data_IF_800963306826
#
_entry.id   IF_800963306826
#
_cell.length_a   1.000
_cell.length_b   1.000
_cell.length_c   1.000
_cell.angle_alpha   90.00
_cell.angle_beta   90.00
_cell.angle_gamma   90.00
#
_symmetry.space_group_name_H-M   'P 1'
#
loop_
_entity.id
_entity.type
_entity.pdbx_description
1 polymer ?
#
# COMPACT_ATOMS: atom_id res chain seq x y z
N UNK A 1 10.98 0.53 25.32
CA UNK A 1 11.05 1.10 23.68
C UNK A 1 9.67 0.99 23.08
N UNK A 2 9.09 1.11 22.65
CA UNK A 2 7.44 1.00 21.82
C UNK A 2 7.73 -0.20 20.78
N UNK A 3 6.99 -0.96 20.51
CA UNK A 3 6.95 -1.58 18.93
C UNK A 3 5.76 -0.61 18.50
N UNK A 4 6.36 -0.95 16.59
CA UNK A 4 5.09 0.03 16.49
C UNK A 4 4.46 -1.46 15.13
N UNK A 5 3.35 -1.12 15.32
CA UNK A 5 2.67 -2.31 14.37
C UNK A 5 2.03 -1.40 12.86
N UNK A 6 2.21 -1.71 11.57
CA UNK A 6 1.49 -0.77 10.66
C UNK A 6 0.74 -1.96 9.99
N UNK A 7 -0.64 -1.57 9.82
CA UNK A 7 -1.52 -2.23 9.19
C UNK A 7 -1.63 -1.37 7.91
N UNK A 8 -1.68 -1.69 6.99
CA UNK A 8 -1.25 -1.39 5.08
C UNK A 8 -3.02 -1.96 5.10
N UNK A 9 -4.06 -1.15 5.25
CA UNK A 9 -5.26 -1.59 4.41
C UNK A 9 -5.23 -0.75 3.14
N UNK A 10 -4.90 -1.62 2.13
CA UNK A 10 -4.87 -0.74 0.93
C UNK A 10 -6.43 -0.41 0.17
N UNK A 11 -6.66 0.59 0.06
CA UNK A 11 -7.89 1.46 -0.14
C UNK A 11 -8.78 1.74 0.87
N UNK A 12 -8.49 2.21 1.83
CA UNK A 12 -9.37 2.89 2.90
C UNK A 12 -10.03 4.31 2.46
N UNK A 13 -10.93 4.74 2.28
CA UNK A 13 -11.61 5.63 1.75
C UNK A 13 -11.83 6.61 3.34
N UNK A 14 -11.50 7.90 4.14
CA UNK A 14 -11.72 9.02 5.41
C UNK A 14 -12.99 8.89 5.11
N UNK A 15 -14.06 9.50 3.84
CA UNK A 15 -15.23 9.88 4.15
C UNK A 15 -16.41 8.32 4.48
N UNK A 16 -15.81 7.21 4.44
CA UNK A 16 -16.52 5.76 4.08
C UNK A 16 -16.23 5.76 5.95
N UNK A 17 -15.07 6.05 6.04
CA UNK A 17 -14.31 5.30 7.49
C UNK A 17 -15.62 6.19 8.24
N UNK A 18 -15.62 7.53 8.15
CA UNK A 18 -16.27 8.77 9.14
C UNK A 18 -17.43 8.12 9.43
N UNK A 19 -18.43 8.13 7.80
CA UNK A 19 -19.84 8.17 7.41
C UNK A 19 -20.41 6.68 8.18
N UNK A 20 -19.93 5.48 8.83
CA UNK A 20 -20.50 4.32 9.08
C UNK A 20 -19.19 4.23 10.45
N UNK A 21 -18.86 5.24 11.17
CA UNK A 21 -18.51 5.62 12.37
C UNK A 21 -17.65 4.18 13.04
N UNK A 22 -16.73 4.03 12.12
CA UNK A 22 -15.45 2.41 12.13
C UNK A 22 -14.50 3.17 13.51
N UNK A 23 -14.55 2.80 14.72
CA UNK A 23 -14.42 3.37 15.31
C UNK A 23 -12.88 2.22 16.26
N UNK A 24 -12.61 1.52 15.55
CA UNK A 24 -11.71 0.64 14.99
C UNK A 24 -10.31 1.12 14.77
N UNK A 25 -11.03 1.85 12.96
CA UNK A 25 -10.21 2.43 12.29
C UNK A 25 -10.00 4.30 12.62
N UNK A 26 -11.13 4.65 13.33
CA UNK A 26 -11.04 6.10 13.64
C UNK A 26 -10.23 5.93 15.50
N UNK A 27 -8.86 6.03 15.23
CA UNK A 27 -8.29 5.90 16.48
C UNK A 27 -7.78 7.00 17.28
N UNK A 28 -7.11 8.05 17.84
CA UNK A 28 -6.98 9.15 18.48
C UNK A 28 -6.42 10.29 17.90
N UNK A 29 -5.99 10.05 16.63
CA UNK A 29 -5.51 11.02 15.20
C UNK A 29 -5.65 10.12 14.61
N UNK A 30 -6.24 10.52 13.11
CA UNK A 30 -6.37 9.82 11.85
C UNK A 30 -6.40 11.20 10.81
N UNK A 31 -6.46 10.68 9.67
CA UNK A 31 -6.85 11.99 8.31
C UNK A 31 -6.55 11.52 7.29
N UNK A 32 -6.02 12.28 6.43
CA UNK A 32 -5.79 12.16 4.76
C UNK A 32 -4.39 12.00 5.21
N UNK A 33 -3.42 11.20 4.12
CA UNK A 33 -2.43 11.37 3.77
C UNK A 33 -2.24 11.79 2.37
N UNK A 34 -0.70 12.93 2.03
CA UNK A 34 -0.13 12.79 0.59
C UNK A 34 0.33 11.98 0.23
N UNK A 35 -0.09 11.74 -0.77
CA UNK A 35 0.57 10.56 -1.82
C UNK A 35 0.65 10.90 -3.18
N UNK A 36 2.30 9.95 -3.36
CA UNK A 36 2.49 10.38 -4.76
C UNK A 36 1.74 9.75 -5.82
N UNK A 37 1.94 10.66 -6.99
CA UNK A 37 1.27 10.17 -8.02
C UNK A 37 1.90 10.40 -9.23
N UNK A 38 2.46 9.20 -9.55
CA UNK A 38 3.81 9.07 -10.56
C UNK A 38 3.57 8.53 -12.12
N UNK A 39 4.21 7.80 -12.81
CA UNK A 39 4.27 7.03 -13.89
C UNK A 39 3.64 8.11 -15.12
N UNK A 40 2.90 9.06 -14.99
CA UNK A 40 1.80 9.98 -15.63
C UNK A 40 0.58 8.98 -15.73
N UNK A 41 0.53 8.62 -14.61
CA UNK A 41 -0.89 7.80 -13.99
C UNK A 41 -1.89 9.06 -13.35
N UNK A 42 -3.07 9.20 -13.59
CA UNK A 42 -4.29 10.24 -12.68
C UNK A 42 -4.40 9.83 -11.37
N UNK A 43 -3.91 8.51 -10.81
CA UNK A 43 -4.15 7.89 -9.41
C UNK A 43 -3.04 7.46 -8.79
N UNK A 44 -3.47 7.52 -7.71
CA UNK A 44 -1.70 6.24 -6.89
C UNK A 44 -1.69 5.33 -7.08
N UNK A 45 -1.03 4.33 -7.17
CA UNK A 45 -0.37 3.42 -7.71
C UNK A 45 0.30 2.32 -6.21
N UNK A 46 -0.37 1.38 -5.95
CA UNK A 46 0.49 0.53 -4.40
C UNK A 46 1.94 0.49 -4.90
N UNK A 47 2.61 -0.20 -5.39
CA UNK A 47 3.77 -0.17 -5.83
C UNK A 47 4.54 1.22 -5.69
N UNK A 48 3.85 2.13 -5.93
CA UNK A 48 4.84 3.47 -5.97
C UNK A 48 4.49 3.75 -4.52
N UNK A 49 3.24 4.05 -3.82
CA UNK A 49 2.85 4.74 -2.82
C UNK A 49 3.78 4.02 -1.54
N UNK A 50 3.69 2.61 -1.56
CA UNK A 50 4.11 1.82 -0.84
C UNK A 50 5.04 1.55 -0.61
N UNK A 51 6.52 1.49 -1.34
CA UNK A 51 7.78 2.00 -1.83
C UNK A 51 7.74 3.59 -1.19
N UNK A 52 7.36 4.51 -1.46
CA UNK A 52 7.38 5.80 -0.86
C UNK A 52 7.49 6.09 0.51
N UNK A 53 6.04 5.11 0.85
CA UNK A 53 6.24 4.61 2.37
C UNK A 53 7.26 4.05 3.10
N UNK A 54 7.87 2.77 2.83
CA UNK A 54 8.50 2.41 3.38
C UNK A 54 10.31 2.76 3.20
N UNK A 55 10.20 3.38 2.11
CA UNK A 55 11.86 4.18 2.08
C UNK A 55 11.88 5.72 2.72
N UNK A 56 10.62 6.42 2.81
CA UNK A 56 10.46 7.81 3.10
C UNK A 56 11.18 8.70 1.79
N UNK A 57 10.98 8.13 0.49
CA UNK A 57 12.05 8.60 0.07
C UNK A 57 10.62 9.13 -1.73
N UNK A 58 10.60 10.09 -2.27
CA UNK A 58 9.81 10.05 -3.66
C UNK A 58 10.55 8.94 -4.69
N UNK A 59 9.36 9.26 -5.63
CA UNK A 59 9.50 8.24 -6.86
C UNK A 59 10.99 7.98 -7.42
N UNK A 60 11.79 9.10 -7.62
CA UNK A 60 12.78 9.91 -8.53
C UNK A 60 13.94 9.11 -7.78
N UNK A 61 13.61 9.15 -5.72
CA UNK A 61 14.79 8.28 -5.38
C UNK A 61 14.98 7.07 -5.14
N UNK A 62 14.08 6.79 -4.74
CA UNK A 62 13.87 5.17 -4.55
C UNK A 62 13.51 4.36 -5.42
N UNK A 63 13.39 4.99 -7.17
CA UNK A 63 13.57 4.32 -8.28
C UNK A 63 12.32 3.42 -8.74
N UNK A 64 11.50 3.75 -8.25
CA UNK A 64 10.10 3.07 -8.62
C UNK A 64 8.96 4.13 -8.65
N UNK A 65 8.87 4.50 -10.25
CA UNK A 65 8.60 5.58 -10.77
C UNK A 65 7.63 5.40 -11.91
N UNK A 66 6.95 3.77 -11.48
CA UNK A 66 6.22 3.29 -12.70
C UNK A 66 5.35 1.66 -11.79
N UNK A 67 4.05 1.28 -12.21
CA UNK A 67 3.00 -0.01 -11.48
C UNK A 67 4.36 -0.89 -12.21
N UNK A 68 4.96 -0.66 -12.93
CA UNK A 68 5.61 -2.01 -14.01
C UNK A 68 6.92 -1.69 -14.60
N UNK A 69 7.92 -2.19 -14.27
CA UNK A 69 9.37 -2.48 -14.71
C UNK A 69 9.55 -2.92 -16.14
N UNK A 70 10.72 -2.58 -17.08
CA UNK A 70 10.85 -3.02 -18.48
C UNK A 70 12.43 -2.66 -18.40
N UNK A 71 13.14 -4.59 -18.30
CA UNK A 71 14.71 -4.49 -17.55
C UNK A 71 15.82 -4.09 -18.15
N UNK A 72 15.06 -3.75 -19.75
CA UNK A 72 16.01 -3.46 -20.47
C UNK A 72 16.10 -2.13 -21.28
N UNK A 73 15.14 -1.22 -20.43
CA UNK A 73 14.62 0.15 -20.50
C UNK A 73 14.84 1.05 -20.18
N UNK A 74 14.60 0.98 -18.57
CA UNK A 74 14.60 1.66 -17.48
C UNK A 74 15.30 2.96 -17.14
N UNK A 75 16.78 2.27 -17.23
CA UNK A 75 18.11 3.09 -17.14
C UNK A 75 18.21 4.28 -18.87
N UNK A 76 17.61 3.63 -19.54
CA UNK A 76 17.32 4.79 -20.99
C UNK A 76 16.62 5.97 -20.77
N UNK A 77 15.50 5.21 -19.88
CA UNK A 77 14.03 6.15 -20.19
C UNK A 77 14.72 6.72 -18.64
N UNK A 78 15.27 6.81 -17.78
CA UNK A 78 15.83 7.80 -16.82
C UNK A 78 16.49 8.52 -17.24
N UNK A 79 17.30 8.32 -18.24
CA UNK A 79 18.14 9.67 -19.15
C UNK A 79 17.24 10.70 -19.98
N UNK A 80 16.20 9.83 -20.60
CA UNK A 80 15.45 10.76 -21.33
C UNK A 80 14.52 11.90 -20.47
N UNK A 81 13.90 11.15 -19.35
CA UNK A 81 12.84 12.07 -18.54
C UNK A 81 13.53 13.65 -18.27
N UNK A 82 14.85 13.27 -18.35
CA UNK A 82 15.76 15.06 -17.86
C UNK A 82 15.27 15.85 -19.20
N UNK A 83 15.27 15.43 -20.15
CA UNK A 83 14.94 16.03 -21.67
C UNK A 83 13.62 16.29 -21.71
N UNK A 84 12.95 16.59 -20.38
CA UNK A 84 11.52 17.00 -20.11
C UNK A 84 10.50 17.53 -21.95
N UNK A 85 10.54 18.33 -22.99
CA UNK A 85 9.92 18.31 -24.10
C UNK A 85 9.96 17.18 -24.50
N UNK A 86 11.48 16.84 -25.21
CA UNK A 86 11.56 15.76 -25.97
C UNK A 86 10.92 14.52 -25.39
N UNK A 87 11.00 13.75 -23.87
CA UNK A 87 10.20 12.86 -23.42
C UNK A 87 8.74 13.20 -23.90
N UNK A 88 7.95 14.45 -23.37
CA UNK A 88 7.09 14.64 -23.66
C UNK A 88 6.29 14.75 -25.29
N UNK A 89 7.11 15.04 -25.99
CA UNK A 89 6.84 14.46 -27.10
C UNK A 89 6.71 13.26 -27.40
N UNK A 90 7.64 12.28 -27.47
CA UNK A 90 7.65 10.79 -27.22
C UNK A 90 6.69 10.25 -26.90
N UNK A 91 6.12 10.44 -25.34
CA UNK A 91 5.17 10.01 -24.74
C UNK A 91 3.40 10.17 -25.88
N UNK A 92 3.62 11.47 -25.99
CA UNK A 92 2.30 11.81 -26.88
C UNK A 92 2.67 10.93 -28.43
N UNK A 93 3.41 10.48 -28.91
CA UNK A 93 3.88 9.78 -30.40
C UNK A 93 3.64 8.49 -29.74
N UNK A 94 3.31 7.86 -28.56
CA UNK A 94 3.51 6.31 -28.27
C UNK A 94 4.64 5.84 -28.46
N UNK A 95 5.64 6.42 -28.56
CA UNK A 95 7.12 5.84 -29.56
C UNK A 95 7.02 5.14 -27.94
N UNK A 96 7.60 4.95 -26.95
CA UNK A 96 7.69 4.04 -26.14
C UNK A 96 7.05 2.92 -26.14
N UNK A 97 6.33 2.71 -26.47
CA UNK A 97 5.31 1.44 -26.71
C UNK A 97 6.06 0.70 -27.75
N UNK A 98 6.36 1.24 -28.87
CA UNK A 98 6.83 0.46 -29.60
C UNK A 98 8.20 0.40 -29.65
N UNK A 99 8.69 0.99 -29.68
CA UNK A 99 10.40 0.15 -28.58
C UNK A 99 10.31 -0.98 -27.88
N UNK A 100 9.39 -0.19 -26.90
CA UNK A 100 9.40 -1.62 -25.88
C UNK A 100 8.89 -3.18 -26.86
N UNK A 101 7.60 -2.98 -27.71
CA UNK A 101 7.82 -4.02 -28.64
C UNK A 101 8.52 -4.41 -29.65
N UNK A 102 9.72 -3.35 -30.01
CA UNK A 102 10.69 -3.74 -30.96
C UNK A 102 11.79 -4.45 -30.36
N UNK A 103 12.22 -4.12 -28.38
CA UNK A 103 13.42 -5.06 -28.45
C UNK A 103 12.58 -6.07 -27.22
N UNK A 104 11.36 -6.64 -27.26
CA UNK A 104 10.89 -7.76 -26.57
C UNK A 104 11.15 -7.68 -25.47
N UNK A 105 10.72 -6.03 -24.50
CA UNK A 105 10.59 -5.50 -23.09
C UNK A 105 9.49 -5.86 -22.46
N UNK A 106 9.50 -7.32 -21.76
CA UNK A 106 8.28 -7.99 -21.22
C UNK A 106 8.14 -6.42 -19.57
N UNK A 107 7.25 -6.54 -19.35
CA UNK A 107 6.48 -5.51 -18.11
C UNK A 107 6.84 -6.98 -17.06
N UNK A 108 7.59 -6.42 -15.83
CA UNK A 108 7.31 -6.80 -14.81
C UNK A 108 6.77 -6.10 -13.11
N UNK A 109 6.50 -6.90 -12.83
CA UNK A 109 5.99 -6.40 -11.29
C UNK A 109 7.06 -5.69 -10.41
N UNK A 110 7.63 -4.44 -10.11
CA UNK A 110 8.67 -4.04 -9.26
C UNK A 110 9.27 -5.47 -8.36
N UNK A 111 10.39 -5.38 -8.10
CA UNK A 111 10.79 -5.90 -6.65
C UNK A 111 11.94 -5.72 -6.05
N UNK A 112 12.65 -5.73 -4.15
CA UNK A 112 12.80 -5.39 -3.72
C UNK A 112 14.21 -4.83 -4.40
N UNK A 113 14.91 -5.94 -4.89
CA UNK A 113 16.41 -5.58 -5.89
C UNK A 113 16.12 -4.32 -6.78
N UNK A 114 15.23 -3.63 -7.16
CA UNK A 114 14.78 -2.60 -7.50
C UNK A 114 14.67 -1.13 -6.85
N UNK A 115 14.19 -1.57 -5.38
CA UNK A 115 14.39 -0.30 -4.71
C UNK A 115 15.74 0.62 -4.22
N UNK A 116 16.25 1.55 -5.16
CA UNK A 116 17.29 2.31 -4.63
C UNK A 116 18.49 2.74 -3.29
N UNK A 117 17.38 2.47 -2.53
CA UNK A 117 17.34 3.04 -0.65
C UNK A 117 17.13 1.87 -0.04
N UNK A 118 17.29 2.41 1.04
CA UNK A 118 17.36 1.52 2.53
C UNK A 118 15.43 1.80 2.44
N UNK A 119 15.12 0.85 2.99
CA UNK A 119 13.41 0.53 3.87
C UNK A 119 13.30 0.60 4.91
N UNK A 120 12.21 0.93 5.84
CA UNK A 120 12.26 0.69 7.06
C UNK A 120 12.50 -0.70 8.02
N UNK A 121 12.53 -1.71 6.85
CA UNK A 121 12.87 -2.87 7.36
C UNK A 121 14.62 -3.08 7.12
N UNK A 122 15.27 -2.41 6.78
CA UNK A 122 16.62 -2.14 6.85
C UNK A 122 17.44 -1.91 8.23
N UNK A 123 16.59 -0.40 8.45
CA UNK A 123 16.67 0.46 9.41
C UNK A 123 16.65 0.53 10.91
N UNK A 124 15.27 -0.13 10.90
CA UNK A 124 14.82 -0.88 12.30
C UNK A 124 14.94 -2.39 12.52
N UNK A 125 15.26 -2.83 13.54
CA UNK A 125 15.75 -4.27 13.37
C UNK A 125 15.44 -3.85 14.81
N UNK A 126 15.11 -5.66 15.65
CA UNK A 126 14.33 -6.55 14.54
C UNK A 126 12.76 -5.70 13.61
N UNK A 127 12.96 -6.71 12.56
CA UNK A 127 11.31 -6.37 12.07
C UNK A 127 10.64 -7.53 11.08
N UNK A 128 9.40 -7.71 11.18
CA UNK A 128 8.48 -8.37 10.33
C UNK A 128 7.67 -7.99 9.47
N UNK A 129 8.13 -7.94 8.31
CA UNK A 129 6.82 -7.78 6.72
C UNK A 129 6.33 -8.70 6.56
N UNK A 130 5.24 -8.43 6.34
CA UNK A 130 4.05 -9.55 6.11
C UNK A 130 3.38 -8.84 4.64
N UNK A 131 3.28 -9.66 3.20
CA UNK A 131 2.88 -9.39 1.71
C UNK A 131 3.20 -7.60 1.49
N UNK A 132 4.28 -7.18 2.17
CA UNK A 132 4.20 -5.95 1.72
C UNK A 132 4.78 -5.72 0.02
N UNK A 133 4.29 -4.70 -0.56
CA UNK A 133 4.30 -5.13 -1.86
C UNK A 133 5.71 -4.50 -2.10
N UNK A 134 6.28 -5.30 -3.64
CA UNK A 134 7.29 -4.80 -4.12
C UNK A 134 9.12 -5.16 -2.75
N UNK A 135 8.56 -5.12 -1.90
CA UNK A 135 9.74 -5.54 -0.84
C UNK A 135 9.46 -7.10 -0.65
N UNK A 136 8.88 -7.67 -0.51
CA UNK A 136 8.83 -9.31 -0.23
C UNK A 136 6.98 -9.89 -0.70
N UNK A 137 6.50 -9.17 -1.52
CA UNK A 137 5.55 -9.48 -1.89
C UNK A 137 5.50 -9.57 -3.32
N UNK A 138 5.42 -10.05 -4.47
CA UNK A 138 4.38 -9.55 -5.69
C UNK A 138 3.25 -9.83 -6.07
N UNK A 139 2.04 -8.42 -5.89
CA UNK A 139 0.69 -8.58 -6.07
C UNK A 139 0.34 -9.10 -6.78
N UNK A 140 1.42 -9.00 -8.71
CA UNK A 140 0.65 -10.24 -9.91
C UNK A 140 1.05 -11.06 -9.96
N UNK A 141 2.01 -12.08 -9.42
CA UNK A 141 1.85 -13.24 -9.25
C UNK A 141 0.91 -13.91 -7.83
N UNK A 142 0.96 -13.06 -6.95
CA UNK A 142 0.08 -13.43 -5.35
C UNK A 142 -1.69 -13.59 -5.86
N UNK A 143 -1.53 -12.32 -6.12
CA UNK A 143 -3.45 -12.09 -6.97
C UNK A 143 -3.61 -12.20 -8.63
N UNK A 144 -4.96 -12.04 -8.18
CA UNK A 144 -5.90 -12.58 -9.76
C UNK A 144 -6.22 -10.95 -10.28
N UNK A 145 -4.87 -10.54 -10.24
CA UNK A 145 -5.41 -8.97 -10.79
C UNK A 145 -5.63 -8.47 -12.04
N UNK A 146 -6.86 -7.70 -12.61
CA UNK A 146 -7.07 -7.39 -13.94
C UNK A 146 -8.44 -8.61 -13.90
N UNK A 147 -8.64 -9.68 -12.56
CA UNK A 147 -10.08 -10.49 -13.15
C UNK A 147 -11.34 -9.87 -12.29
N UNK A 148 -11.31 -8.67 -11.88
CA UNK A 148 -12.21 -7.71 -11.93
C UNK A 148 -13.54 -7.65 -12.64
N UNK A 149 -12.71 -7.44 -14.28
CA UNK A 149 -14.23 -7.22 -15.05
C UNK A 149 -14.36 -8.47 -15.52
N UNK A 150 -14.08 -10.00 -15.19
CA UNK A 150 -14.56 -11.27 -15.68
C UNK A 150 -15.31 -11.32 -14.44
N UNK A 151 -14.84 -11.05 -13.57
CA UNK A 151 -16.20 -11.18 -12.06
C UNK A 151 -16.99 -10.34 -12.10
N UNK A 152 -17.27 -9.64 -12.51
CA UNK A 152 -18.48 -8.36 -12.36
C UNK A 152 -19.37 -9.31 -13.50
N UNK A 153 -18.72 -10.09 -14.52
CA UNK A 153 -19.80 -10.71 -15.92
C UNK A 153 -20.30 -11.94 -15.38
N UNK A 154 -19.23 -12.57 -14.94
CA UNK A 154 -19.27 -14.27 -14.80
C UNK A 154 -19.63 -14.63 -13.11
N UNK A 155 -20.60 -15.20 -12.48
CA UNK A 155 -21.34 -15.33 -11.52
C UNK A 155 -20.41 -16.50 -11.26
N UNK A 156 -19.50 -17.85 -11.69
CA UNK A 156 -18.91 -18.37 -11.45
C UNK A 156 -17.74 -17.85 -10.77
N UNK A 157 -17.42 -17.54 -11.89
CA UNK A 157 -16.16 -16.85 -11.91
C UNK A 157 -15.50 -15.85 -10.61
N UNK A 158 -16.75 -15.31 -10.29
CA UNK A 158 -16.95 -14.51 -9.08
C UNK A 158 -16.91 -15.07 -7.94
N UNK A 159 -17.89 -16.37 -7.81
CA UNK A 159 -17.35 -16.74 -6.89
C UNK A 159 -16.16 -17.66 -6.14
N UNK A 160 -15.12 -18.00 -7.27
CA UNK A 160 -13.67 -18.35 -7.61
C UNK A 160 -12.86 -16.93 -6.82
N UNK A 161 -12.93 -16.17 -7.34
CA UNK A 161 -12.57 -14.81 -7.15
C UNK A 161 -12.45 -14.65 -5.96
N UNK A 162 -13.53 -14.26 -5.59
CA UNK A 162 -13.81 -13.74 -3.98
C UNK A 162 -13.57 -14.71 -2.99
N UNK A 163 -13.81 -15.76 -3.33
CA UNK A 163 -12.63 -17.45 -2.56
C UNK A 163 -11.19 -16.81 -2.25
N UNK A 164 -10.96 -16.64 -3.63
CA UNK A 164 -9.39 -16.73 -3.93
C UNK A 164 -9.15 -15.63 -3.29
N UNK A 165 -9.33 -14.58 -2.92
CA UNK A 165 -9.17 -13.48 -2.61
C UNK A 165 -9.11 -13.38 -0.79
N UNK A 166 -10.20 -14.35 -0.53
CA UNK A 166 -10.64 -14.22 1.03
C UNK A 166 -9.32 -14.60 1.61
N UNK A 167 -9.17 -16.06 0.79
CA UNK A 167 -8.08 -17.57 1.34
C UNK A 167 -6.94 -16.57 1.38
N UNK A 168 -6.32 -15.48 0.65
CA UNK A 168 -4.91 -14.99 0.36
C UNK A 168 -5.15 -14.01 2.10
N UNK A 169 -5.72 -13.42 1.94
CA UNK A 169 -5.96 -12.37 2.98
C UNK A 169 -6.23 -12.79 4.34
N UNK A 170 -6.74 -14.16 4.29
CA UNK A 170 -6.36 -14.84 5.57
C UNK A 170 -5.30 -15.30 6.07
N UNK A 171 -4.70 -15.97 5.08
CA UNK A 171 -3.39 -16.07 5.16
C UNK A 171 -2.36 -15.39 5.84
N UNK A 172 -2.72 -13.98 5.35
CA UNK A 172 -1.70 -12.61 5.63
C UNK A 172 -2.44 -12.08 7.23
N UNK A 173 -3.31 -12.50 7.58
CA UNK A 173 -4.03 -12.38 8.76
C UNK A 173 -3.39 -13.50 9.75
N UNK A 174 -3.69 -14.26 9.72
CA UNK A 174 -2.62 -15.76 10.49
C UNK A 174 -1.47 -15.48 10.20
N UNK A 175 -0.49 -14.99 9.32
CA UNK A 175 0.61 -14.54 9.54
C UNK A 175 0.89 -13.35 10.64
N UNK A 176 0.14 -12.11 10.50
CA UNK A 176 0.23 -11.22 11.25
C UNK A 176 -0.29 -11.27 12.96
N UNK A 177 -1.18 -12.40 13.14
CA UNK A 177 -1.28 -12.97 14.41
C UNK A 177 -0.32 -13.92 14.99
N UNK A 178 0.09 -14.67 14.90
CA UNK A 178 1.08 -15.41 14.63
C UNK A 178 2.31 -14.56 15.11
N UNK A 179 2.80 -13.75 14.29
CA UNK A 179 4.01 -12.16 14.30
C UNK A 179 3.78 -11.68 15.70
N UNK A 180 2.70 -11.21 15.98
CA UNK A 180 1.73 -10.73 17.19
C UNK A 180 2.32 -11.40 18.32
N UNK A 181 2.03 -12.71 18.71
CA UNK A 181 2.33 -13.57 19.85
C UNK A 181 3.80 -13.71 20.00
N UNK A 182 4.76 -13.01 19.18
CA UNK A 182 5.82 -12.73 19.42
C UNK A 182 6.92 -11.82 19.88
N UNK A 183 7.89 -11.89 20.70
CA UNK A 183 8.24 -10.73 21.73
C UNK A 183 9.78 -9.87 20.93
N UNK A 184 10.05 -10.61 20.07
CA UNK A 184 11.34 -10.61 19.34
C UNK A 184 11.33 -9.52 18.17
N UNK A 185 10.20 -8.40 17.69
CA UNK A 185 10.56 -7.93 17.00
C UNK A 185 9.95 -6.08 17.29
N UNK A 186 10.58 -5.12 16.90
CA UNK A 186 10.10 -3.73 16.77
C UNK A 186 9.66 -3.02 15.94
N UNK A 187 9.57 -3.62 15.12
CA UNK A 187 8.79 -2.87 13.88
C UNK A 187 7.75 -4.39 13.24
N UNK A 188 6.50 -4.34 12.86
CA UNK A 188 5.81 -5.16 12.30
C UNK A 188 5.00 -4.71 11.80
N UNK A 189 4.99 -5.09 10.40
CA UNK A 189 4.20 -4.44 8.93
C UNK A 189 3.31 -5.64 8.65
N UNK A 190 2.23 -5.96 8.12
CA UNK A 190 0.97 -6.58 7.41
C UNK A 190 0.53 -5.21 6.17
N UNK A 191 0.64 -5.54 4.99
CA UNK A 191 -0.41 -5.33 3.93
C UNK A 191 -1.30 -6.05 3.38
N UNK A 192 -2.80 -5.91 3.39
CA UNK A 192 -3.58 -6.27 2.87
C UNK A 192 -4.43 -5.71 2.25
N UNK A 193 -4.17 -6.18 1.03
CA UNK A 193 -5.05 -5.87 -0.58
C UNK A 193 -6.34 -5.98 -0.85
N UNK A 194 -7.48 -6.48 0.22
CA UNK A 194 -8.42 -7.00 0.45
C UNK A 194 -9.60 -6.19 -0.40
N UNK A 195 -9.03 -4.64 1.00
CA UNK A 195 -9.71 -3.64 0.19
C UNK A 195 -10.03 -2.69 -0.92
N UNK A 196 -8.61 -2.45 -1.85
CA UNK A 196 -8.55 -2.92 -2.95
C UNK A 196 -9.23 -3.44 -4.13
N UNK A 197 -8.85 -4.79 -3.91
CA UNK A 197 -9.47 -5.21 -4.84
C UNK A 197 -10.70 -5.74 -5.26
N UNK A 198 -11.42 -6.40 -3.83
CA UNK A 198 -12.89 -6.30 -3.55
C UNK A 198 -13.14 -5.20 -3.20
N UNK A 199 -12.76 -4.02 -2.75
CA UNK A 199 -13.47 -2.65 -3.27
C UNK A 199 -13.94 -2.33 -4.78
N UNK A 200 -13.44 -3.09 -5.82
CA UNK A 200 -13.67 -2.92 -7.31
C UNK A 200 -14.42 -3.46 -7.64
N UNK A 201 -14.93 -4.70 -6.85
CA UNK A 201 -15.83 -5.66 -7.37
C UNK A 201 -17.18 -5.16 -6.68
N UNK A 202 -17.36 -4.64 -5.32
CA UNK A 202 -18.51 -4.14 -4.09
C UNK A 202 -18.82 -2.87 -4.61
N UNK A 203 -18.14 -2.19 -4.98
CA UNK A 203 -18.28 -0.86 -5.26
C UNK A 203 -19.65 -0.02 -5.31
N UNK A 204 -20.06 0.59 -4.80
CA UNK A 204 -21.76 1.22 -4.41
C UNK A 204 -22.45 -0.14 -3.79
N UNK A 205 -22.31 -0.91 -3.29
CA UNK A 205 -23.04 -1.93 -2.40
C UNK A 205 -22.56 -2.17 -1.03
N UNK A 206 -23.60 -2.41 -0.30
CA UNK A 206 -23.56 -2.76 1.02
C UNK A 206 -22.61 -3.73 1.55
N UNK A 207 -21.76 -4.55 0.36
CA UNK A 207 -20.67 -5.72 0.63
C UNK A 207 -19.18 -4.44 0.64
N UNK A 208 -19.20 -3.35 0.36
CA UNK A 208 -18.08 -2.61 0.70
C UNK A 208 -18.04 -1.77 2.00
N UNK A 209 -19.63 -1.96 2.57
CA UNK A 209 -19.46 -1.51 3.70
C UNK A 209 -19.07 -2.72 4.76
N UNK A 210 -19.63 -4.33 4.50
CA UNK A 210 -19.27 -5.05 5.24
C UNK A 210 -17.46 -5.34 5.52
N UNK A 211 -16.92 -5.06 4.10
CA UNK A 211 -15.53 -5.29 4.11
C UNK A 211 -15.35 -4.54 4.88
N UNK A 212 -15.08 -2.79 5.14
CA UNK A 212 -14.51 -1.86 5.76
C UNK A 212 -15.00 -2.44 7.36
N UNK A 213 -16.52 -2.56 7.63
CA UNK A 213 -16.72 -3.16 8.84
C UNK A 213 -15.50 -4.71 9.61
N UNK A 214 -15.22 -5.63 8.60
CA UNK A 214 -14.15 -6.50 8.83
C UNK A 214 -13.08 -6.19 8.70
N UNK A 215 -12.29 -4.63 8.42
CA UNK A 215 -10.94 -3.89 8.31
C UNK A 215 -11.20 -3.21 10.21
N UNK A 216 -12.42 -2.92 10.62
CA UNK A 216 -12.35 -2.55 11.42
C UNK A 216 -12.70 -3.15 12.39
N UNK A 217 -13.28 -4.31 12.94
CA UNK A 217 -13.02 -5.39 13.59
C UNK A 217 -11.76 -6.40 13.58
N UNK A 218 -10.84 -6.32 12.46
CA UNK A 218 -9.82 -7.10 12.43
C UNK A 218 -8.51 -6.06 13.04
N UNK A 219 -8.57 -4.47 13.49
CA UNK A 219 -7.90 -3.85 13.66
C UNK A 219 -8.31 -3.62 15.82
N UNK A 220 -9.76 -3.81 15.54
CA UNK A 220 -9.88 -4.13 17.46
C UNK A 220 -9.20 -5.70 18.19
N UNK A 221 -9.12 -6.65 17.16
CA UNK A 221 -8.56 -7.32 17.52
C UNK A 221 -6.90 -8.03 17.35
N UNK A 222 -6.56 -6.80 16.72
CA UNK A 222 -4.89 -6.52 16.65
C UNK A 222 -4.69 -5.78 18.23
N UNK A 223 -5.32 -4.77 18.39
CA UNK A 223 -5.48 -4.00 19.47
C UNK A 223 -5.43 -4.54 21.04
N UNK A 224 -6.04 -5.29 21.09
CA UNK A 224 -6.68 -6.71 22.16
C UNK A 224 -4.73 -7.42 22.61
N UNK A 225 -4.29 -7.70 21.45
CA UNK A 225 -2.69 -7.64 22.08
C UNK A 225 -1.67 -6.87 21.56
N UNK A 226 -2.18 -5.75 21.99
CA UNK A 226 -1.01 -4.74 22.21
C UNK A 226 -0.45 -4.47 23.85
N UNK A 227 0.66 -4.54 23.40
CA UNK A 227 1.53 -3.89 25.36
C UNK A 227 0.95 -2.52 25.20
N UNK A 228 0.72 -1.78 26.71
CA UNK A 228 0.60 -0.59 27.01
C UNK A 228 1.32 0.27 26.30
N UNK A 229 2.70 0.17 25.81
CA UNK A 229 3.80 1.36 24.92
C UNK A 229 3.30 0.90 23.58
N UNK A 230 2.71 -0.15 23.14
CA UNK A 230 3.05 -0.35 21.56
C UNK A 230 2.13 0.96 20.56
N UNK A 231 2.54 1.03 19.98
CA UNK A 231 1.58 2.00 18.45
C UNK A 231 1.32 1.01 17.45
N UNK A 232 0.30 1.64 17.18
CA UNK A 232 -0.58 1.27 15.75
C UNK A 232 -0.90 2.12 15.06
N UNK A 233 -0.27 2.37 13.63
CA UNK A 233 -0.02 2.91 12.42
C UNK A 233 -1.68 2.08 11.34
N UNK A 234 -2.53 2.94 11.03
CA UNK A 234 -3.15 2.59 9.85
C UNK A 234 -2.90 3.20 9.17
N UNK A 235 -2.63 2.82 7.74
CA UNK A 235 -2.43 3.56 6.83
C UNK A 235 -2.46 2.98 5.42
N UNK A 236 -3.15 3.56 4.53
CA UNK A 236 -3.69 3.29 3.02
C UNK A 236 -3.27 4.33 2.12
N UNK A 237 -2.61 3.79 0.76
CA UNK A 237 -2.00 4.39 -0.06
C UNK A 237 -2.90 5.30 -0.81
N UNK A 238 -4.07 4.65 -0.97
CA UNK A 238 -5.78 5.69 -1.73
C UNK A 238 -7.13 5.47 -1.12
N UNK A 239 -8.38 6.30 -0.88
CA UNK A 239 -9.08 5.80 -1.01
C UNK A 239 -9.87 5.06 -2.40
N UNK A 240 -11.00 5.03 -1.64
CA UNK A 240 -11.85 4.25 -3.17
C UNK A 240 -13.30 5.34 -3.66
N UNK A 241 -13.22 5.34 -4.78
CA UNK A 241 -14.13 6.27 -5.79
C UNK A 241 -14.73 5.57 -6.76
N UNK A 242 -16.28 6.36 -7.30
CA UNK A 242 -16.99 5.55 -7.92
C UNK A 242 -16.00 5.64 -9.42
N UNK A 243 -15.60 6.24 -9.36
CA UNK A 243 -14.68 6.45 -10.79
C UNK A 243 -13.29 5.48 -10.85
N UNK A 244 -12.92 5.45 -9.80
CA UNK A 244 -11.66 4.82 -9.35
C UNK A 244 -10.93 5.43 -8.32
N UNK A 245 -9.98 5.85 -7.64
CA UNK A 245 -9.52 5.78 -6.52
C UNK A 245 -9.39 7.40 -5.98
N UNK A 246 -9.01 7.82 -4.58
CA UNK A 246 -9.13 9.14 -4.50
C UNK A 246 -7.48 9.52 -4.71
N UNK A 247 -7.33 10.51 -4.86
CA UNK A 247 -5.79 11.10 -4.71
C UNK A 247 -5.19 11.66 -3.57
N UNK A 248 -5.78 10.83 -2.22
CA UNK A 248 -5.11 11.36 -1.34
C UNK A 248 -5.15 9.52 -0.30
N UNK A 249 -4.41 9.28 0.76
CA UNK A 249 -4.43 8.11 1.55
C UNK A 249 -4.87 8.51 2.81
N UNK A 250 -5.20 7.23 3.41
CA UNK A 250 -5.71 7.66 4.95
C UNK A 250 -4.72 6.94 6.02
N UNK A 251 -4.41 7.69 7.09
CA UNK A 251 -3.69 7.41 8.36
C UNK A 251 -4.61 7.35 9.74
N UNK A 252 -4.32 6.70 10.67
CA UNK A 252 -4.85 6.60 11.71
C UNK A 252 -3.98 5.97 12.99
N UNK A 253 -3.63 6.69 13.89
CA UNK A 253 -2.78 6.16 15.06
C UNK A 253 -3.52 5.82 16.43
N UNK A 254 -3.20 4.90 17.12
CA UNK A 254 -4.13 5.37 18.34
C UNK A 254 -3.15 6.18 19.55
N UNK A 255 -1.82 7.21 18.56
CA UNK A 255 -1.45 7.99 19.84
C UNK A 255 -1.78 9.75 18.86
N UNK A 256 -1.73 10.31 19.52
CA UNK A 256 -1.57 11.70 19.64
C UNK A 256 0.06 12.63 18.74
N UNK A 257 -0.29 12.97 17.78
CA UNK A 257 1.48 13.73 17.30
C UNK A 257 1.02 14.69 16.72
N UNK A 258 -0.43 15.05 16.29
CA UNK A 258 -0.34 16.37 15.73
C UNK A 258 -0.07 16.71 14.12
N UNK A 259 -0.28 15.31 13.72
CA UNK A 259 0.35 15.09 12.23
C UNK A 259 -0.93 15.94 11.45
N UNK A 260 -0.89 16.89 10.98
CA UNK A 260 -1.77 18.05 9.31
C UNK A 260 -1.21 17.80 8.12
N UNK A 261 -2.24 16.71 7.81
CA UNK A 261 -1.92 16.03 6.42
C UNK A 261 -0.64 15.75 6.17
N UNK A 262 0.26 14.56 6.98
CA UNK A 262 1.30 14.61 6.23
C UNK A 262 1.40 13.94 5.19
N UNK A 263 2.49 13.70 4.39
CA UNK A 263 3.12 13.19 3.71
C UNK A 263 3.33 11.92 3.39
N UNK A 264 3.14 10.64 2.86
CA UNK A 264 3.01 9.24 3.07
C UNK A 264 4.63 9.08 3.67
N UNK A 265 5.93 9.80 2.60
CA UNK A 265 6.96 9.81 3.14
C UNK A 265 7.54 10.34 4.66
N UNK A 266 6.50 11.17 5.32
CA UNK A 266 7.35 11.14 6.64
C UNK A 266 7.11 10.99 7.06
N UNK A 267 5.96 9.44 7.54
CA UNK A 267 5.72 7.95 7.96
C UNK A 267 7.28 7.65 8.58
N UNK A 268 8.15 7.34 7.39
CA UNK A 268 9.58 7.02 7.70
C UNK A 268 10.33 7.27 8.91
N UNK A 269 10.21 8.64 8.76
CA UNK A 269 11.05 9.28 10.07
C UNK A 269 10.53 9.36 11.75
N UNK A 270 8.93 9.49 11.12
CA UNK A 270 7.73 9.01 12.47
C UNK A 270 7.88 7.94 13.08
N UNK A 271 7.91 7.10 12.36
CA UNK A 271 8.30 5.60 12.88
C UNK A 271 9.47 5.29 13.36
N UNK A 272 10.85 5.33 12.69
CA UNK A 272 12.02 5.55 12.88
C UNK A 272 12.08 6.08 14.66
N UNK A 273 11.62 7.02 14.57
CA UNK A 273 11.36 7.96 15.75
C UNK A 273 10.77 7.25 17.20
N UNK A 274 9.68 6.76 16.31
CA UNK A 274 8.38 6.03 17.18
C UNK A 274 9.29 5.01 18.15
N UNK A 275 9.84 4.34 17.03
CA UNK A 275 10.98 2.65 17.85
C UNK A 275 12.11 3.35 18.68
N UNK A 276 12.37 4.24 18.53
CA UNK A 276 13.66 4.91 19.42
C UNK A 276 13.25 5.44 20.19
N UNK A 277 11.87 6.15 20.94
CA UNK A 277 11.03 6.74 22.09
C UNK A 277 11.49 5.35 23.38
N UNK A 278 12.43 6.27 24.04
CA UNK A 278 12.71 5.49 25.64
C UNK A 278 11.36 5.69 26.68
N UNK A 279 10.48 6.95 26.48
CA UNK A 279 9.40 7.10 26.91
C UNK A 279 8.31 7.74 26.68
N UNK A 280 6.85 7.18 26.32
CA UNK A 280 5.48 7.82 26.03
C UNK A 280 4.65 7.81 27.39
#
# INVERSE_FOLDING_TARGET
>A
MPRVIILGYDGLELTLVERLELRGLMQREYGKVRVPIAGGLEDPSTPIVWTSFITGQPPEVHGIDMPLLWDKLDNVRHGVRRLGPLYRLMRWLRLGKAVRRAVGAKPRFPRREDIRCETLFDVVRPSVAISVPVYNEDLWERYPIGGVAKAREDPEYRKWYVSRVRELHEEDVEALFSALERDDWRLLMVHLYITDILGHLYWGTERLTVLYEEMDLLTRRVKERLRPRDVVLIVSDHGMERLGHTKYGFYSLNIRLGLGEPSITDFFNIIKSLVEMDEI
#
